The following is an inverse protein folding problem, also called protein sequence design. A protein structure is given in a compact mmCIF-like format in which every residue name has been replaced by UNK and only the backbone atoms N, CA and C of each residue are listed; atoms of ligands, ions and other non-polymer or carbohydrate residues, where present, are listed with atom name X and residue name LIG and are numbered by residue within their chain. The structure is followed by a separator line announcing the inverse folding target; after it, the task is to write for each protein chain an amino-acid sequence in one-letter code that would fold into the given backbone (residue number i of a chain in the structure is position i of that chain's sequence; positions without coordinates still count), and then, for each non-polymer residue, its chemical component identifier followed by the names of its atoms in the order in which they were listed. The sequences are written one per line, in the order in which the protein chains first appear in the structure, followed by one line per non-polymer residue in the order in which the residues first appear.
data_IF_118421724143
#
_entry.id   IF_118421724143
#
_cell.length_a   1.000
_cell.length_b   1.000
_cell.length_c   1.000
_cell.angle_alpha   90.00
_cell.angle_beta   90.00
_cell.angle_gamma   90.00
#
_symmetry.space_group_name_H-M   'P 1'
#
loop_
_entity.id
_entity.type
_entity.pdbx_description
1 polymer ?
#
# COMPACT_ATOMS: atom_id res chain seq x y z
N UNK A 1 24.82 22.97 -10.49
CA UNK A 1 24.21 22.57 -10.48
C UNK A 1 24.18 20.75 -11.87
N UNK A 2 24.74 19.52 -11.03
CA UNK A 2 24.84 18.45 -12.09
C UNK A 2 23.09 18.15 -12.81
N UNK A 3 23.20 18.05 -14.02
CA UNK A 3 21.80 17.87 -15.12
C UNK A 3 21.07 16.60 -14.76
N UNK A 4 20.46 16.64 -13.90
CA UNK A 4 19.50 15.32 -13.37
C UNK A 4 18.68 15.23 -14.82
N UNK A 5 18.50 13.96 -14.34
CA UNK A 5 17.75 13.13 -15.80
C UNK A 5 16.41 13.48 -15.36
N UNK A 6 14.97 13.49 -16.54
CA UNK A 6 14.08 13.97 -16.20
C UNK A 6 13.31 12.83 -15.50
N UNK A 7 13.43 11.45 -15.29
CA UNK A 7 12.74 10.76 -14.80
C UNK A 7 13.13 10.59 -13.37
N UNK A 8 14.07 11.14 -12.81
CA UNK A 8 14.24 11.58 -11.62
C UNK A 8 13.68 12.19 -11.20
N UNK A 9 13.62 13.79 -11.48
CA UNK A 9 13.16 14.89 -11.56
C UNK A 9 11.70 14.79 -11.29
N UNK A 10 10.88 13.80 -12.33
CA UNK A 10 9.83 13.57 -11.99
C UNK A 10 9.45 12.97 -10.53
N UNK A 11 10.43 11.82 -10.45
CA UNK A 11 10.16 10.94 -9.08
C UNK A 11 10.45 11.91 -7.73
N UNK A 12 11.17 12.43 -7.86
CA UNK A 12 11.76 13.25 -6.68
C UNK A 12 10.66 14.43 -6.18
N UNK A 13 9.94 14.93 -7.54
CA UNK A 13 9.12 15.95 -7.11
C UNK A 13 7.68 15.85 -6.46
N UNK A 14 7.30 14.20 -7.38
CA UNK A 14 6.39 13.80 -7.32
C UNK A 14 5.72 12.91 -6.24
N UNK A 15 6.75 12.40 -5.42
CA UNK A 15 6.85 11.21 -4.81
C UNK A 15 7.06 11.68 -3.50
N UNK A 16 8.08 12.98 -3.41
CA UNK A 16 8.31 13.14 -1.60
C UNK A 16 7.37 12.67 -0.53
N UNK A 17 6.40 13.52 -0.76
CA UNK A 17 5.15 13.46 0.77
C UNK A 17 4.57 12.29 0.86
N UNK A 18 4.93 10.91 -0.13
CA UNK A 18 5.22 9.48 0.25
C UNK A 18 6.02 9.23 1.00
N UNK A 19 6.91 9.22 0.75
CA UNK A 19 7.87 9.04 1.43
C UNK A 19 7.80 9.41 2.90
N UNK A 20 8.01 10.63 2.83
CA UNK A 20 7.72 11.75 4.20
C UNK A 20 6.50 10.70 4.89
N UNK A 21 5.58 10.93 4.67
CA UNK A 21 4.16 10.39 5.47
C UNK A 21 4.35 8.78 5.83
N UNK A 22 5.74 8.02 4.97
CA UNK A 22 5.06 6.43 5.08
C UNK A 22 6.71 6.53 5.76
N UNK A 23 7.14 7.25 6.58
CA UNK A 23 8.34 7.32 7.78
C UNK A 23 10.08 7.01 7.64
N UNK A 24 9.96 7.61 5.87
CA UNK A 24 11.37 8.11 5.49
C UNK A 24 11.23 9.27 6.00
N UNK A 25 12.56 9.68 6.67
CA UNK A 25 13.21 10.94 7.11
C UNK A 25 13.68 12.05 6.28
N UNK A 26 12.67 13.32 6.39
CA UNK A 26 12.86 14.33 5.29
C UNK A 26 14.60 14.93 4.90
N UNK A 27 15.44 14.25 6.18
CA UNK A 27 16.44 14.55 5.60
C UNK A 27 17.27 13.13 5.11
N UNK A 28 16.93 12.19 5.03
CA UNK A 28 17.31 11.31 3.68
C UNK A 28 16.84 11.23 2.69
N UNK A 29 15.54 12.28 2.66
CA UNK A 29 14.71 12.09 1.30
C UNK A 29 15.71 12.88 0.40
N UNK A 30 16.21 14.06 0.89
CA UNK A 30 16.97 15.14 0.75
C UNK A 30 18.86 14.63 0.17
N UNK A 31 18.63 14.21 1.56
CA UNK A 31 19.92 13.32 0.69
C UNK A 31 20.94 12.68 -0.26
N UNK A 32 19.55 11.50 -0.12
CA UNK A 32 19.91 11.01 -1.82
C UNK A 32 19.05 11.49 -2.44
N UNK A 33 17.98 12.56 -2.85
CA UNK A 33 18.03 13.14 -3.96
C UNK A 33 19.45 13.97 -4.35
N UNK A 34 20.01 14.25 -3.05
CA UNK A 34 20.44 15.02 -3.35
C UNK A 34 22.35 14.38 -4.41
N UNK A 35 22.93 13.27 -3.55
CA UNK A 35 23.76 12.41 -3.84
C UNK A 35 23.74 11.66 -5.20
N UNK A 36 22.40 11.68 -5.80
CA UNK A 36 22.30 11.08 -7.52
C UNK A 36 21.92 12.08 -8.30
N UNK A 37 22.27 11.63 -9.81
CA UNK A 37 21.82 12.32 -10.98
C UNK A 37 21.23 11.76 -11.97
N UNK A 38 21.01 10.20 -12.19
CA UNK A 38 20.40 9.44 -13.07
C UNK A 38 19.50 8.74 -12.15
N UNK A 39 18.36 8.40 -12.46
CA UNK A 39 17.20 6.98 -12.42
C UNK A 39 18.04 5.57 -12.23
N UNK A 40 19.48 5.16 -13.19
CA UNK A 40 19.68 4.35 -12.40
C UNK A 40 20.66 3.83 -11.53
N UNK A 41 20.84 4.92 -10.23
CA UNK A 41 21.57 5.23 -9.19
C UNK A 41 20.83 5.28 -8.46
N UNK A 42 19.24 5.20 -8.18
CA UNK A 42 17.91 5.51 -7.44
C UNK A 42 18.10 4.29 -6.37
N UNK A 43 17.87 2.92 -7.17
CA UNK A 43 17.61 2.00 -6.00
C UNK A 43 19.17 1.74 -5.10
N UNK A 44 19.90 1.59 -5.51
CA UNK A 44 21.22 2.08 -5.32
C UNK A 44 21.15 2.52 -3.85
N UNK A 45 21.38 3.87 -4.35
CA UNK A 45 21.65 4.63 -3.03
C UNK A 45 20.38 4.94 -2.00
N UNK A 46 18.87 4.32 -1.98
CA UNK A 46 17.66 4.01 -1.29
C UNK A 46 18.22 2.87 -0.45
N UNK A 47 19.16 2.08 -0.84
CA UNK A 47 19.53 0.53 -0.34
C UNK A 47 20.75 0.77 0.53
N UNK A 48 21.86 1.45 0.16
CA UNK A 48 22.58 2.40 0.92
C UNK A 48 22.35 2.64 2.26
N UNK A 49 21.14 3.72 1.99
CA UNK A 49 20.56 4.56 3.36
C UNK A 49 19.60 3.35 3.91
N UNK A 50 19.41 2.86 3.55
CA UNK A 50 18.46 1.20 4.04
C UNK A 50 19.13 0.71 5.27
N UNK A 51 20.69 0.54 4.64
CA UNK A 51 21.80 0.06 5.63
C UNK A 51 22.42 0.47 6.49
N UNK A 52 22.09 1.84 6.64
CA UNK A 52 22.70 2.71 7.68
C UNK A 52 22.16 2.72 8.80
N UNK A 53 20.52 2.69 8.72
CA UNK A 53 19.57 2.10 9.44
C UNK A 53 19.24 1.37 10.31
N UNK A 54 19.89 0.11 8.89
CA UNK A 54 19.91 -1.47 9.40
C UNK A 54 21.03 -1.25 10.78
N UNK A 55 21.65 -0.86 10.34
CA UNK A 55 23.46 -1.11 11.15
C UNK A 55 22.99 -0.16 12.47
N UNK A 56 22.39 0.91 12.40
CA UNK A 56 21.55 1.95 13.77
C UNK A 56 20.61 0.85 14.51
N UNK A 57 19.89 0.17 13.60
CA UNK A 57 18.93 -0.96 14.39
C UNK A 57 20.13 -2.19 15.10
N UNK A 58 20.99 -2.86 14.21
CA UNK A 58 21.51 -3.62 14.70
C UNK A 58 22.60 -3.30 15.83
N UNK A 59 23.33 -2.28 16.36
CA UNK A 59 23.79 -1.50 17.27
C UNK A 59 22.55 -1.37 18.47
N UNK A 60 21.75 -0.42 18.24
CA UNK A 60 20.43 -0.28 19.33
C UNK A 60 19.78 -1.89 20.41
N UNK A 61 19.82 -3.29 19.19
CA UNK A 61 19.46 -4.30 19.73
C UNK A 61 20.80 -4.58 20.64
N UNK A 62 21.99 -4.82 20.10
CA UNK A 62 22.83 -5.17 21.30
C UNK A 62 23.11 -4.82 22.47
N UNK A 63 22.68 -3.68 22.42
CA UNK A 63 23.00 -2.40 23.54
C UNK A 63 21.59 -2.88 24.51
N UNK A 64 19.79 -3.50 23.87
CA UNK A 64 18.90 -3.98 24.61
C UNK A 64 17.70 -2.92 24.25
N UNK A 65 18.04 -2.20 23.52
CA UNK A 65 16.99 -0.84 23.17
C UNK A 65 16.37 -1.34 22.10
N UNK A 66 15.59 -2.26 22.77
CA UNK A 66 14.41 -3.32 21.37
C UNK A 66 13.49 -1.84 20.87
N UNK A 67 12.86 -0.85 21.40
CA UNK A 67 11.76 -0.24 20.30
C UNK A 67 12.84 0.73 19.49
N UNK A 68 13.55 1.35 20.10
CA UNK A 68 15.29 1.88 18.85
C UNK A 68 15.11 0.95 17.93
N UNK A 69 15.52 0.25 18.36
CA UNK A 69 15.80 -1.07 17.12
C UNK A 69 14.62 -1.31 16.14
N UNK A 70 13.49 -1.68 16.34
CA UNK A 70 12.55 -1.81 15.57
C UNK A 70 12.25 -0.23 14.49
N UNK A 71 12.45 0.74 15.15
CA UNK A 71 12.35 2.09 14.42
C UNK A 71 13.10 2.27 13.34
N UNK A 72 14.42 1.80 13.84
CA UNK A 72 15.78 1.77 12.84
C UNK A 72 15.43 0.56 11.87
N UNK A 73 14.93 -0.37 12.26
CA UNK A 73 14.61 -1.73 11.03
C UNK A 73 13.47 -1.20 10.10
N UNK A 74 12.56 -0.94 10.76
CA UNK A 74 11.86 0.23 10.04
C UNK A 74 12.24 0.98 9.15
N UNK A 75 12.47 2.20 9.23
CA UNK A 75 13.30 2.89 8.35
C UNK A 75 14.03 2.49 7.34
N UNK A 76 14.87 1.39 8.08
CA UNK A 76 15.50 0.56 6.70
C UNK A 76 15.11 -0.19 5.41
N UNK A 77 14.06 -0.46 6.32
CA UNK A 77 12.99 -1.74 5.04
C UNK A 77 12.27 -0.43 4.23
N UNK A 78 11.64 0.51 4.92
CA UNK A 78 11.19 1.94 3.96
C UNK A 78 11.63 2.44 3.08
N UNK A 79 13.52 2.35 3.75
CA UNK A 79 14.98 2.92 2.60
C UNK A 79 14.55 2.07 1.69
N UNK A 80 14.89 0.75 1.72
CA UNK A 80 14.83 0.16 0.52
C UNK A 80 13.44 -0.03 0.04
N UNK A 81 12.83 -0.16 0.57
CA UNK A 81 11.20 -0.56 -0.17
C UNK A 81 11.05 0.53 -1.47
N UNK A 82 10.96 1.83 -1.38
CA UNK A 82 11.36 3.42 -1.78
C UNK A 82 12.75 2.95 -2.78
N UNK A 83 13.69 2.05 -2.53
CA UNK A 83 14.99 1.85 -3.96
C UNK A 83 13.95 0.97 -4.78
N UNK A 84 12.99 -0.21 -4.90
CA UNK A 84 12.65 -1.01 -5.32
C UNK A 84 11.16 -0.01 -6.51
N UNK A 85 10.86 0.49 -5.07
CA UNK A 85 8.94 0.65 -6.24
C UNK A 85 8.81 1.18 -7.28
N UNK A 86 9.51 1.97 -7.97
CA UNK A 86 9.21 2.53 -9.18
C UNK A 86 10.56 1.58 -10.46
N UNK A 87 11.40 1.16 -9.38
CA UNK A 87 13.00 1.02 -10.25
C UNK A 87 12.60 -0.53 -11.18
N UNK A 88 12.03 -0.66 -11.92
CA UNK A 88 11.59 -1.51 -13.15
C UNK A 88 12.59 -1.65 -14.04
N UNK A 89 14.13 -1.28 -14.34
CA UNK A 89 14.18 -1.12 -15.15
C UNK A 89 15.80 -2.46 -15.23
N UNK A 90 16.17 -2.60 -14.16
CA UNK A 90 16.83 -3.38 -13.31
C UNK A 90 16.33 -4.40 -12.64
N UNK A 91 15.60 -5.40 -12.68
CA UNK A 91 14.68 -6.54 -11.76
C UNK A 91 15.75 -7.25 -10.56
N UNK A 92 16.66 -7.50 -11.22
CA UNK A 92 17.53 -7.97 -10.86
C UNK A 92 18.04 -6.90 -9.45
N UNK A 93 17.98 -6.16 -9.21
CA UNK A 93 18.73 -4.73 -8.14
C UNK A 93 17.57 -4.83 -7.53
N UNK A 94 16.63 -4.27 -8.04
CA UNK A 94 15.14 -4.63 -8.16
C UNK A 94 14.98 -5.45 -6.59
N UNK A 95 14.61 -6.54 -7.16
CA UNK A 95 14.19 -7.46 -6.42
C UNK A 95 15.41 -7.95 -5.04
N UNK A 96 16.67 -8.04 -5.31
CA UNK A 96 17.43 -7.58 -4.39
C UNK A 96 16.91 -7.09 -3.05
N UNK A 97 17.21 -5.09 -3.68
CA UNK A 97 16.65 -4.88 -2.71
C UNK A 97 15.53 -4.63 -2.04
N UNK A 98 14.53 -5.11 -2.06
CA UNK A 98 13.02 -5.86 -2.13
C UNK A 98 13.89 -6.56 -0.77
N UNK A 99 14.11 -7.44 -1.30
CA UNK A 99 14.54 -8.82 -0.28
C UNK A 99 15.62 -8.13 1.13
N UNK A 100 16.10 -7.09 0.77
CA UNK A 100 16.28 -6.16 2.18
C UNK A 100 15.23 -5.52 3.03
N UNK A 101 14.00 -4.75 1.98
CA UNK A 101 12.97 -4.27 2.64
C UNK A 101 12.23 -5.31 3.74
N UNK A 102 12.52 -6.62 3.36
CA UNK A 102 11.57 -7.39 3.41
C UNK A 102 12.25 -8.34 5.26
N UNK A 103 13.34 -8.32 4.82
CA UNK A 103 14.68 -9.09 6.27
C UNK A 103 15.06 -7.64 7.09
N UNK A 104 14.61 -6.02 6.71
CA UNK A 104 14.71 -5.38 8.05
C UNK A 104 13.29 -5.02 8.76
N UNK A 105 12.18 -5.78 8.00
CA UNK A 105 10.95 -5.40 8.24
C UNK A 105 10.59 -6.18 9.19
N UNK A 106 10.45 -7.90 9.03
CA UNK A 106 10.57 -8.62 10.15
C UNK A 106 11.01 -8.01 11.29
N UNK A 107 12.54 -7.88 11.48
CA UNK A 107 13.32 -7.79 12.56
C UNK A 107 12.35 -6.21 12.81
N UNK A 108 11.87 -5.52 12.59
CA UNK A 108 11.43 -4.33 12.98
C UNK A 108 10.18 -4.69 13.89
N UNK A 109 9.34 -5.97 12.97
CA UNK A 109 7.89 -6.05 13.91
C UNK A 109 8.39 -7.18 15.27
N UNK A 110 9.12 -8.00 15.13
CA UNK A 110 9.71 -8.78 16.59
C UNK A 110 9.98 -7.97 17.61
N UNK A 111 10.39 -6.61 17.43
CA UNK A 111 10.21 -5.84 18.52
C UNK A 111 9.61 -4.65 18.34
N UNK A 112 8.88 -4.12 17.68
CA UNK A 112 7.88 -3.56 17.43
C UNK A 112 7.33 -3.13 18.72
N UNK A 113 5.86 -2.46 18.92
CA UNK A 113 4.61 -2.67 20.04
C UNK A 113 3.49 -1.67 19.68
N UNK A 114 2.75 -2.37 19.47
CA UNK A 114 2.75 -4.43 19.60
C UNK A 114 3.52 -4.56 18.07
N UNK A 115 3.49 -5.54 18.57
CA UNK A 115 4.68 -6.99 17.82
C UNK A 115 3.81 -7.01 16.72
N UNK A 116 4.38 -7.57 15.22
CA UNK A 116 3.45 -8.11 14.56
C UNK A 116 3.96 -9.55 13.97
N UNK A 117 3.13 -10.37 13.52
CA UNK A 117 3.28 -11.99 13.37
C UNK A 117 3.52 -11.81 11.53
N UNK A 118 4.57 -12.45 10.62
CA UNK A 118 4.14 -12.73 9.44
C UNK A 118 3.44 -13.62 8.87
N UNK A 119 2.42 -13.85 8.10
CA UNK A 119 1.59 -14.93 7.67
C UNK A 119 1.65 -15.05 6.23
N UNK A 120 1.37 -16.71 6.01
CA UNK A 120 1.23 -16.65 5.05
C UNK A 120 -0.43 -17.87 4.67
N UNK A 121 -0.63 -17.02 3.12
CA UNK A 121 -2.01 -17.00 2.67
C UNK A 121 -2.10 -17.66 1.69
N UNK A 122 -2.62 -19.02 1.45
CA UNK A 122 -2.78 -19.69 -0.10
C UNK A 122 -3.64 -19.21 -0.69
N UNK A 123 -3.08 -19.43 -1.89
CA UNK A 123 -4.36 -18.97 -2.96
C UNK A 123 -3.96 -19.55 -4.55
N UNK A 124 -4.89 -19.87 -5.35
CA UNK A 124 -4.50 -20.42 -6.44
C UNK A 124 -2.73 -21.01 -6.92
N UNK A 125 -2.16 -22.03 -6.55
CA UNK A 125 -0.83 -21.84 -5.67
C UNK A 125 0.14 -20.76 -5.76
N UNK A 126 -0.40 -19.83 -5.28
CA UNK A 126 0.57 -19.18 -4.91
C UNK A 126 0.39 -18.63 -3.17
N UNK A 127 1.67 -18.29 -2.22
CA UNK A 127 1.73 -18.36 -1.51
C UNK A 127 1.87 -16.60 -1.52
N UNK A 128 0.66 -15.83 -0.69
CA UNK A 128 0.70 -14.49 -0.20
C UNK A 128 1.11 -14.49 0.85
N UNK A 129 2.48 -13.46 1.22
CA UNK A 129 2.80 -13.36 2.62
C UNK A 129 2.09 -11.78 3.14
N UNK A 130 1.46 -11.62 4.50
CA UNK A 130 1.13 -10.51 4.96
C UNK A 130 1.60 -10.56 6.27
N UNK A 131 1.40 -9.28 6.97
CA UNK A 131 2.05 -9.00 8.35
C UNK A 131 0.61 -8.53 8.92
N UNK A 132 0.39 -9.15 9.96
CA UNK A 132 -0.85 -9.43 11.24
C UNK A 132 -0.30 -8.88 12.36
N UNK A 133 -0.89 -7.70 12.83
CA UNK A 133 -0.84 -6.91 13.84
C UNK A 133 -1.89 -6.81 14.86
N UNK A 134 -2.22 -6.98 15.86
CA UNK A 134 -2.86 -7.00 17.10
C UNK A 134 -3.09 -5.85 18.16
N UNK A 135 -4.16 -4.87 18.40
CA UNK A 135 -3.91 -3.96 19.23
C UNK A 135 -3.72 -4.75 20.60
N UNK A 136 -3.06 -3.88 21.84
CA UNK A 136 -2.62 -4.57 22.98
C UNK A 136 -3.61 -4.10 23.45
N UNK A 137 -3.93 -5.93 24.62
CA UNK A 137 -5.15 -6.01 25.78
C UNK A 137 -6.54 -5.99 25.37
N UNK A 138 -6.60 -6.42 23.72
CA UNK A 138 -7.85 -6.73 22.97
C UNK A 138 -8.11 -7.97 22.51
N UNK A 139 -8.89 -9.21 23.59
CA UNK A 139 -9.26 -10.51 22.91
C UNK A 139 -9.75 -9.89 21.56
N UNK A 140 -9.90 -10.96 20.44
CA UNK A 140 -10.67 -10.65 19.36
C UNK A 140 -10.87 -9.73 18.71
N UNK A 141 -10.06 -8.65 18.40
CA UNK A 141 -10.20 -7.37 17.77
C UNK A 141 -10.64 -8.11 16.17
N UNK A 142 -12.11 -6.71 16.23
CA UNK A 142 -12.59 -6.49 14.38
C UNK A 142 -10.57 -6.46 14.02
N UNK A 143 -10.82 -6.75 12.33
CA UNK A 143 -9.60 -6.78 11.50
C UNK A 143 -10.05 -5.65 10.30
N UNK A 144 -9.09 -4.62 9.99
CA UNK A 144 -8.78 -4.00 8.29
C UNK A 144 -7.44 -4.85 7.81
N UNK A 145 -8.33 -5.36 6.70
CA UNK A 145 -7.33 -5.64 5.64
C UNK A 145 -6.88 -4.81 4.70
N UNK A 146 -5.39 -4.81 4.73
CA UNK A 146 -4.94 -3.73 3.72
C UNK A 146 -4.56 -3.86 2.28
N UNK A 147 -4.84 -3.26 1.06
CA UNK A 147 -4.69 -3.64 -0.29
C UNK A 147 -4.20 -2.37 -0.62
N UNK A 148 -2.77 -3.04 -1.11
CA UNK A 148 -1.44 -2.03 -1.33
C UNK A 148 -2.13 -1.67 -2.61
N UNK A 149 -1.32 -0.40 -3.13
CA UNK A 149 -1.07 0.28 -4.27
C UNK A 149 -0.09 -0.44 -5.44
N UNK A 150 -0.06 -0.33 -7.06
CA UNK A 150 0.29 -0.54 -7.84
C UNK A 150 1.97 -0.93 -7.43
N UNK A 151 2.47 0.03 -6.85
CA UNK A 151 4.24 0.10 -6.36
C UNK A 151 4.22 -0.05 -5.20
N UNK A 152 3.57 -0.30 -4.13
CA UNK A 152 3.46 -0.35 -2.95
C UNK A 152 3.69 -2.08 -2.43
N UNK A 153 4.15 -1.98 -0.98
CA UNK A 153 4.08 -3.53 -0.43
C UNK A 153 4.06 -3.34 0.89
N UNK A 154 3.94 -4.55 1.55
CA UNK A 154 3.23 -4.35 3.20
C UNK A 154 4.56 -3.46 4.20
N UNK A 155 5.85 -3.71 3.51
CA UNK A 155 6.92 -3.37 4.47
C UNK A 155 6.64 -1.28 4.58
N UNK A 156 5.29 -0.73 3.84
CA UNK A 156 5.89 0.49 3.57
C UNK A 156 4.82 1.33 4.84
N UNK A 157 3.79 0.37 5.72
CA UNK A 157 2.55 0.48 6.03
C UNK A 157 2.54 0.52 7.63
N UNK A 158 3.40 0.66 7.75
CA UNK A 158 3.68 1.11 9.32
C UNK A 158 2.54 2.59 9.76
N UNK A 159 3.10 3.73 9.08
CA UNK A 159 2.58 4.22 9.63
C UNK A 159 0.46 4.70 9.50
N UNK A 160 0.56 3.80 8.72
CA UNK A 160 -1.16 3.28 8.15
C UNK A 160 -1.78 2.72 9.01
N UNK A 161 -0.91 1.58 9.40
CA UNK A 161 -1.69 0.28 10.95
C UNK A 161 -1.94 0.93 11.68
N UNK A 162 -0.72 2.03 12.07
CA UNK A 162 -0.71 2.54 13.64
C UNK A 162 -1.92 2.83 13.99
N UNK A 163 -2.84 3.79 12.79
CA UNK A 163 -3.76 4.99 13.49
C UNK A 163 -5.09 3.57 13.69
N UNK A 164 -4.73 2.49 13.23
CA UNK A 164 -6.06 1.59 13.51
C UNK A 164 -5.84 0.52 14.40
N UNK A 165 -4.16 0.51 15.07
CA UNK A 165 -3.90 0.19 16.21
C UNK A 165 -4.39 0.59 17.01
N UNK A 166 -4.01 1.92 17.17
CA UNK A 166 -4.57 2.81 18.50
C UNK A 166 -6.11 2.99 18.56
N UNK A 167 -6.70 2.49 18.05
CA UNK A 167 -8.04 2.47 17.83
C UNK A 167 -8.74 1.34 18.15
N UNK A 168 -8.06 0.33 18.48
CA UNK A 168 -8.10 -1.58 19.01
C UNK A 168 -8.85 -2.26 17.50
N UNK A 169 -8.00 -1.72 16.06
CA UNK A 169 -8.48 -2.62 15.15
C UNK A 169 -7.26 -3.02 14.75
N UNK A 170 -7.20 -4.92 14.56
CA UNK A 170 -6.08 -5.24 13.88
C UNK A 170 -5.69 -5.22 12.85
N UNK A 171 -4.43 -5.18 11.87
CA UNK A 171 -4.03 -4.87 10.63
C UNK A 171 -4.04 -5.96 10.20
N UNK A 172 -4.43 -6.22 8.80
CA UNK A 172 -3.33 -7.77 7.92
C UNK A 172 -3.55 -6.59 6.36
N UNK A 173 -2.08 -7.01 6.27
CA UNK A 173 -1.21 -6.02 5.50
C UNK A 173 -0.76 -7.19 4.47
N UNK A 174 -1.19 -7.48 2.72
CA UNK A 174 -1.16 -8.36 2.33
C UNK A 174 0.35 -8.14 1.25
N UNK A 175 0.54 -8.55 0.24
CA UNK A 175 1.31 -8.98 -1.10
C UNK A 175 0.88 -9.25 -1.63
N UNK A 176 -0.69 -9.06 -2.50
CA UNK A 176 -1.48 -10.21 -3.10
C UNK A 176 -0.63 -10.06 -4.58
N UNK A 177 -1.29 -10.79 -5.33
CA UNK A 177 -0.54 -11.01 -6.66
C UNK A 177 -0.03 -9.72 -7.59
N UNK A 178 1.11 -9.80 -8.19
CA UNK A 178 1.64 -8.47 -9.03
C UNK A 178 2.27 -7.24 -7.77
N UNK A 179 2.05 -7.68 -6.28
CA UNK A 179 3.00 -7.23 -5.23
C UNK A 179 3.69 -7.25 -4.69
N UNK A 180 4.61 -6.75 -4.17
CA UNK A 180 5.34 -7.01 -2.96
C UNK A 180 6.03 -8.51 -3.85
N UNK A 181 6.02 -9.28 -2.27
CA UNK A 181 7.08 -10.67 -3.11
C UNK A 181 6.12 -11.66 -3.81
N UNK A 182 4.93 -11.29 -3.87
CA UNK A 182 3.77 -12.07 -5.09
C UNK A 182 4.56 -11.47 -6.32
N UNK A 183 4.67 -10.49 -6.66
CA UNK A 183 5.17 -10.10 -8.22
C UNK A 183 6.34 -10.79 -8.59
N UNK A 184 7.16 -11.19 -8.39
CA UNK A 184 8.23 -12.44 -8.77
C UNK A 184 7.29 -13.53 -9.24
N UNK A 185 6.24 -13.60 -8.83
CA UNK A 185 5.57 -15.13 -8.71
C UNK A 185 4.33 -14.91 -9.84
N UNK A 186 3.96 -13.83 -9.74
CA UNK A 186 2.23 -13.95 -10.26
C UNK A 186 1.79 -12.50 -10.97
N UNK A 187 1.59 -12.17 -11.55
CA UNK A 187 0.87 -10.64 -12.27
C UNK A 187 -0.19 -9.80 -11.27
N UNK A 188 -0.20 -8.49 -11.43
CA UNK A 188 -1.93 -8.51 -10.99
C UNK A 188 -2.53 -8.84 -11.32
N UNK A 189 -4.01 -9.35 -10.32
CA UNK A 189 -4.92 -9.71 -11.00
C UNK A 189 -6.29 -8.50 -11.52
N UNK A 190 -7.28 -8.41 -11.76
CA UNK A 190 -7.90 -7.41 -11.62
C UNK A 190 -9.13 -8.13 -11.47
N UNK A 191 -9.37 -9.29 -10.98
CA UNK A 191 -10.24 -10.19 -10.12
C UNK A 191 -10.32 -10.18 -8.75
N UNK A 192 -9.53 -9.18 -8.44
CA UNK A 192 -8.46 -9.27 -6.08
C UNK A 192 -9.65 -9.65 -5.72
N UNK A 193 -10.86 -9.86 -6.26
CA UNK A 193 -12.07 -10.32 -4.54
C UNK A 193 -11.68 -11.15 -4.39
N UNK A 194 -10.75 -12.56 -5.59
CA UNK A 194 -10.43 -13.69 -4.75
C UNK A 194 -9.50 -13.72 -4.31
N UNK A 195 -8.15 -13.32 -4.26
CA UNK A 195 -7.05 -13.14 -3.09
C UNK A 195 -7.84 -12.92 -2.00
N UNK A 196 -8.55 -11.38 -2.34
CA UNK A 196 -9.03 -10.95 -0.68
C UNK A 196 -10.20 -12.02 -0.05
N UNK A 197 -10.78 -12.89 -0.55
CA UNK A 197 -11.92 -13.97 -0.15
C UNK A 197 -10.74 -14.95 0.53
N UNK A 198 -9.57 -15.34 0.25
CA UNK A 198 -8.52 -16.17 0.90
C UNK A 198 -7.92 -15.50 2.19
N UNK A 199 -7.54 -14.05 2.19
CA UNK A 199 -7.48 -13.85 3.25
C UNK A 199 -8.68 -13.24 4.25
N UNK A 200 -9.94 -13.10 3.93
CA UNK A 200 -11.01 -13.41 4.92
C UNK A 200 -11.61 -14.90 5.41
N UNK A 201 -10.99 -16.27 4.44
CA UNK A 201 -11.04 -17.51 4.87
C UNK A 201 -10.28 -17.83 5.80
N UNK A 202 -8.64 -16.98 5.80
CA UNK A 202 -7.69 -17.14 6.61
C UNK A 202 -8.14 -16.47 8.27
N UNK A 203 -8.56 -15.21 8.19
CA UNK A 203 -9.30 -14.46 9.49
C UNK A 203 -10.74 -15.46 10.02
N UNK A 204 -11.21 -15.88 9.16
CA UNK A 204 -12.12 -16.96 9.73
C UNK A 204 -11.61 -18.40 10.52
N UNK A 205 -10.41 -18.57 10.17
CA UNK A 205 -10.09 -19.79 10.88
C UNK A 205 -9.11 -19.44 12.11
N UNK A 206 -8.80 -18.30 12.40
CA UNK A 206 -8.33 -17.65 13.30
C UNK A 206 -9.23 -17.25 14.97
N UNK A 207 -8.58 -18.10 16.16
CA UNK A 207 -9.35 -17.98 17.12
C UNK A 207 -9.49 -16.49 17.80
N UNK A 208 -8.51 -15.70 17.56
CA UNK A 208 -7.86 -14.65 18.07
C UNK A 208 -8.14 -13.50 17.39
N UNK A 209 -8.93 -13.74 16.25
CA UNK A 209 -9.23 -12.63 15.44
C UNK A 209 -11.15 -12.30 15.29
N UNK A 210 -11.88 -11.33 15.06
CA UNK A 210 -13.04 -11.18 14.64
C UNK A 210 -13.59 -11.48 13.92
N UNK A 211 -14.09 -12.30 12.92
CA UNK A 211 -14.21 -12.97 11.94
C UNK A 211 -15.53 -12.11 11.17
N UNK A 212 -16.80 -11.89 12.31
CA UNK A 212 -17.96 -11.03 11.48
C UNK A 212 -17.50 -9.64 11.73
N UNK A 213 -16.28 -9.25 12.21
CA UNK A 213 -16.05 -7.53 11.88
C UNK A 213 -14.64 -7.65 11.47
N UNK A 214 -14.92 -7.68 10.01
CA UNK A 214 -13.66 -7.61 8.66
C UNK A 214 -14.14 -5.88 7.78
N UNK A 215 -13.08 -5.22 7.72
CA UNK A 215 -13.28 -4.27 7.08
C UNK A 215 -11.80 -4.74 6.12
N UNK A 216 -12.21 -3.17 4.71
CA UNK A 216 -11.29 -3.27 3.62
C UNK A 216 -10.81 -1.99 3.55
N UNK A 217 -9.68 -1.54 3.29
CA UNK A 217 -9.09 -0.38 3.07
C UNK A 217 -7.88 -0.64 1.83
N UNK A 218 -8.18 0.10 1.23
CA UNK A 218 -7.08 -0.13 -0.30
C UNK A 218 -6.39 1.82 -0.55
N UNK A 219 -5.53 1.91 -1.17
CA UNK A 219 -4.68 3.10 -1.18
C UNK A 219 -4.28 2.76 -2.97
N UNK A 220 -4.59 3.92 -3.52
CA UNK A 220 -4.36 3.94 -4.95
C UNK A 220 -4.71 2.86 -5.85
N UNK A 221 -4.18 1.92 -6.85
CA UNK A 221 -4.75 0.69 -7.57
C UNK A 221 -5.47 -0.35 -5.88
N UNK A 222 -5.01 -0.02 -4.66
CA UNK A 222 -6.12 -0.58 -3.87
C UNK A 222 -6.75 -0.64 -3.55
N UNK A 223 -7.27 0.92 -3.72
CA UNK A 223 -8.23 2.04 -3.85
C UNK A 223 -9.62 1.21 -5.29
N UNK A 224 -9.03 0.38 -6.15
CA UNK A 224 -9.94 -0.20 -7.12
C UNK A 224 -9.96 -1.58 -6.50
N UNK A 225 -8.69 -1.96 -5.51
CA UNK A 225 -8.89 -4.01 -5.21
C UNK A 225 -10.16 -3.97 -3.94
N UNK A 226 -9.79 -2.88 -2.85
CA UNK A 226 -10.88 -2.98 -1.76
C UNK A 226 -12.43 -2.47 -1.94
N UNK A 227 -12.51 -1.86 -3.12
CA UNK A 227 -14.26 -1.54 -3.43
C UNK A 227 -14.44 -3.01 -4.26
N UNK A 228 -13.58 -3.60 -5.55
CA UNK A 228 -13.85 -4.63 -5.69
C UNK A 228 -13.83 -5.80 -4.99
N UNK A 229 -13.55 -6.28 -3.77
CA UNK A 229 -13.51 -7.14 -2.53
C UNK A 229 -14.73 -6.52 -2.11
N UNK A 230 -15.45 -5.44 -1.80
CA UNK A 230 -16.59 -5.39 -1.20
C UNK A 230 -17.58 -5.79 -2.21
N UNK A 231 -17.89 -5.49 -3.52
CA UNK A 231 -18.59 -5.72 -4.29
C UNK A 231 -19.35 -7.12 -4.30
N UNK A 232 -18.16 -7.99 -3.65
CA UNK A 232 -18.25 -9.51 -4.37
C UNK A 232 -18.31 -10.32 -3.04
N UNK A 233 -17.96 -9.82 -2.24
CA UNK A 233 -17.86 -10.48 -0.71
C UNK A 233 -18.97 -9.71 0.74
N UNK A 234 -20.02 -10.40 0.82
CA UNK A 234 -20.78 -9.20 1.90
C UNK A 234 -20.32 -9.43 3.35
N UNK A 235 -19.11 -10.37 3.56
CA UNK A 235 -18.67 -10.05 4.81
C UNK A 235 -17.67 -9.23 5.29
N UNK A 236 -17.59 -8.67 4.26
CA UNK A 236 -16.89 -7.31 4.57
C UNK A 236 -17.94 -6.48 5.00
N UNK A 237 -17.50 -5.31 6.48
CA UNK A 237 -18.46 -4.87 7.33
C UNK A 237 -18.23 -3.15 6.93
N UNK A 238 -17.24 -2.64 6.09
CA UNK A 238 -17.07 -1.56 5.58
C UNK A 238 -16.03 -1.69 4.44
N UNK A 239 -15.93 -0.55 3.87
CA UNK A 239 -14.59 -0.55 2.84
C UNK A 239 -14.34 0.86 2.51
N UNK A 240 -12.69 1.17 2.67
CA UNK A 240 -12.17 2.31 2.29
C UNK A 240 -12.07 2.48 1.53
N UNK A 241 -11.73 2.97 0.05
CA UNK A 241 -11.11 3.29 -1.26
C UNK A 241 -10.11 4.97 -1.00
N UNK A 242 -8.82 4.99 -0.89
CA UNK A 242 -8.00 6.07 -1.02
C UNK A 242 -7.62 6.03 -2.72
N UNK A 243 -8.13 7.43 -3.36
CA UNK A 243 -7.66 7.77 -4.85
C UNK A 243 -7.64 6.31 -5.59
N UNK A 244 -8.33 5.45 -5.43
CA UNK A 244 -8.59 4.32 -6.66
C UNK A 244 -9.26 5.15 -7.53
N UNK A 245 -8.62 4.13 -9.12
CA UNK A 245 -9.17 4.55 -10.21
C UNK A 245 -10.97 3.67 -9.89
N UNK A 246 -11.43 4.27 -11.03
CA UNK A 246 -13.06 3.77 -10.66
C UNK A 246 -12.84 2.44 -12.39
N UNK A 247 -12.31 2.85 -13.30
CA UNK A 247 -11.84 2.29 -14.52
C UNK A 247 -10.25 2.25 -14.83
N UNK A 248 -9.81 1.70 -14.68
CA UNK A 248 -7.83 1.60 -15.05
C UNK A 248 -7.62 2.40 -16.88
N UNK A 249 -8.75 1.86 -17.38
CA UNK A 249 -8.55 1.96 -18.84
C UNK A 249 -8.83 3.37 -19.27
N UNK A 250 -9.49 4.39 -17.92
CA UNK A 250 -9.84 5.52 -18.66
C UNK A 250 -8.99 6.44 -17.90
N UNK A 251 -7.96 6.02 -17.55
CA UNK A 251 -6.54 6.75 -17.24
C UNK A 251 -5.22 6.21 -17.64
N UNK A 252 -5.03 4.88 -18.24
CA UNK A 252 -3.75 4.52 -19.01
C UNK A 252 -3.27 5.37 -19.64
N UNK A 253 -3.64 6.07 -20.39
CA UNK A 253 -2.81 7.23 -21.30
C UNK A 253 -2.02 8.04 -20.70
N UNK A 254 -2.51 8.72 -19.73
CA UNK A 254 -2.49 9.80 -18.91
C UNK A 254 -1.57 9.63 -17.64
N UNK A 255 -1.41 8.24 -17.44
CA UNK A 255 -0.37 8.51 -15.82
C UNK A 255 0.73 8.27 -16.37
N UNK A 256 1.68 9.04 -15.22
CA UNK A 256 2.85 9.55 -15.42
C UNK A 256 3.48 7.73 -16.07
N UNK A 257 5.21 7.95 -16.92
CA UNK A 257 5.93 7.48 -17.34
C UNK A 257 6.04 5.70 -16.45
N UNK A 258 6.58 6.39 -15.66
CA UNK A 258 7.02 5.81 -14.35
C UNK A 258 6.11 4.90 -13.89
N UNK A 259 4.65 5.12 -13.27
CA UNK A 259 4.20 4.53 -13.17
C UNK A 259 3.45 3.35 -13.91
N UNK A 260 3.26 3.88 -15.57
CA UNK A 260 3.07 3.57 -16.88
C UNK A 260 4.00 1.36 -16.73
N UNK A 261 5.25 2.18 -16.90
CA UNK A 261 6.56 1.13 -17.13
C UNK A 261 6.33 -0.04 -15.78
N UNK A 262 5.85 0.42 -14.47
CA UNK A 262 5.91 -0.25 -13.41
C UNK A 262 4.49 -1.13 -13.44
N UNK A 263 3.30 -0.88 -14.17
CA UNK A 263 1.87 -1.45 -14.73
C UNK A 263 2.22 -2.17 -15.91
N UNK A 264 2.90 -2.23 -16.92
CA UNK A 264 3.55 -2.98 -17.74
C UNK A 264 4.74 -4.16 -17.28
N UNK A 265 5.21 -3.83 -16.43
CA UNK A 265 6.39 -4.64 -16.02
C UNK A 265 5.19 -5.97 -14.69
N UNK A 266 4.61 -5.03 -14.13
CA UNK A 266 3.53 -6.36 -12.51
C UNK A 266 2.24 -6.77 -13.83
N UNK A 267 2.34 -6.40 -14.49
CA UNK A 267 0.94 -6.62 -14.88
C UNK A 267 1.33 -8.37 -16.05
N UNK A 268 3.25 -8.47 -16.16
CA UNK A 268 3.73 -9.23 -17.29
C UNK A 268 3.54 -8.97 -18.79
N UNK A 269 3.25 -7.90 -19.46
CA UNK A 269 2.62 -7.45 -20.31
C UNK A 269 4.19 -6.96 -21.31
N UNK A 270 4.24 -7.65 -22.54
CA UNK A 270 5.11 -7.46 -23.55
C UNK A 270 5.48 -5.79 -23.65
N UNK A 271 4.15 -5.25 -23.92
CA UNK A 271 3.62 -4.04 -25.03
C UNK A 271 2.73 -2.88 -23.78
N UNK A 272 3.01 -1.79 -24.51
CA UNK A 272 2.01 -0.92 -23.87
C UNK A 272 0.50 -1.81 -24.34
N UNK A 273 0.57 -1.66 -25.83
CA UNK A 273 -1.13 -2.04 -26.27
C UNK A 273 -1.89 -3.48 -25.36
N UNK A 274 -1.20 -4.25 -25.13
CA UNK A 274 -1.25 -5.27 -24.33
C UNK A 274 -1.77 -4.78 -22.90
N UNK A 275 -0.60 -4.28 -22.62
CA UNK A 275 -1.21 -3.49 -20.93
C UNK A 275 -2.21 -2.88 -20.35
N UNK A 276 -2.79 -2.09 -22.25
CA UNK A 276 -3.87 -1.16 -21.90
C UNK A 276 -5.22 -2.28 -22.30
N UNK A 277 -4.80 -3.39 -22.96
CA UNK A 277 -6.12 -3.81 -23.37
C UNK A 277 -6.53 -4.73 -21.66
N UNK A 278 -5.31 -5.61 -21.18
CA UNK A 278 -4.98 -5.80 -19.73
C UNK A 278 -6.30 -5.15 -18.57
N UNK A 279 -5.29 -3.58 -18.92
CA UNK A 279 -6.36 -2.66 -18.08
C UNK A 279 -7.41 -2.54 -18.37
N UNK A 280 -8.14 -2.51 -19.31
CA UNK A 280 -9.48 -2.60 -19.48
C UNK A 280 -10.20 -4.14 -18.50
N UNK A 281 -10.00 -5.34 -18.03
CA UNK A 281 -10.15 -5.71 -17.59
C UNK A 281 -10.48 -5.10 -16.15
N UNK A 282 -9.93 -4.32 -15.29
CA UNK A 282 -9.52 -3.25 -14.44
C UNK A 282 -10.71 -2.04 -14.40
N UNK A 283 -11.94 -2.93 -13.85
CA UNK A 283 -13.35 -1.72 -14.00
C UNK A 283 -14.14 -2.18 -13.17
N UNK A 284 -14.62 -1.08 -12.27
CA UNK A 284 -15.81 -0.99 -11.13
C UNK A 284 -17.21 -0.86 -11.58
N UNK A 285 -17.21 -0.39 -13.07
CA UNK A 285 -18.67 -0.20 -13.77
C UNK A 285 -19.91 -1.57 -13.55
N UNK A 286 -19.24 -2.22 -13.44
CA UNK A 286 -19.92 -3.33 -13.49
C UNK A 286 -20.90 -4.01 -12.17
N UNK A 287 -20.09 -3.54 -11.18
CA UNK A 287 -19.53 -3.93 -10.03
C UNK A 287 -20.15 -3.36 -8.89
N UNK A 288 -19.41 -1.60 -8.94
CA UNK A 288 -19.67 -0.93 -7.79
C UNK A 288 -21.06 -1.00 -6.87
N UNK A 289 -21.99 -0.93 -7.98
CA UNK A 289 -23.73 -0.91 -7.43
C UNK A 289 -24.06 -2.15 -6.17
N UNK A 290 -23.40 -3.32 -6.71
CA UNK A 290 -23.66 -4.54 -5.57
C UNK A 290 -22.95 -4.14 -4.13
N UNK A 291 -21.97 -3.08 -3.84
CA UNK A 291 -21.35 -2.95 -2.25
C UNK A 291 -22.12 -2.83 -1.46
N UNK A 292 -22.45 -3.29 -0.36
CA UNK A 292 -23.19 -3.17 0.55
C UNK A 292 -23.21 -2.71 1.74
N UNK A 293 -21.75 -2.59 2.33
CA UNK A 293 -21.37 -1.94 3.52
C UNK A 293 -20.99 -0.79 3.33
N UNK A 294 -20.97 0.09 3.80
CA UNK A 294 -20.43 1.69 4.19
C UNK A 294 -19.22 1.69 3.31
N UNK A 295 -18.74 2.61 2.63
CA UNK A 295 -18.26 3.35 1.46
C UNK A 295 -17.55 4.70 2.22
N UNK A 296 -15.59 4.38 2.79
CA UNK A 296 -15.63 6.02 2.59
C UNK A 296 -14.12 6.24 1.57
N UNK A 297 -14.54 7.05 0.62
CA UNK A 297 -13.81 7.45 -0.28
C UNK A 297 -13.03 9.09 -0.44
N UNK A 298 -11.84 8.46 -0.71
CA UNK A 298 -10.88 10.27 -0.71
C UNK A 298 -10.46 9.96 -1.89
N UNK A 299 -10.64 11.58 -2.46
CA UNK A 299 -10.10 11.68 -3.51
C UNK A 299 -9.79 13.10 -3.52
N UNK A 300 -8.36 13.08 -4.17
CA UNK A 300 -7.37 14.41 -4.15
C UNK A 300 -7.24 15.54 -5.67
N UNK A 301 -7.94 16.75 -5.23
CA UNK A 301 -8.24 17.47 -6.64
C UNK A 301 -6.92 17.45 -7.49
N UNK A 302 -5.37 17.88 -6.86
CA UNK A 302 -4.47 17.77 -7.35
C UNK A 302 -3.87 16.74 -8.02
N UNK A 303 -4.46 15.35 -7.86
CA UNK A 303 -3.92 13.86 -8.32
C UNK A 303 -3.72 13.99 -10.00
N UNK A 304 -2.51 13.43 -10.15
CA UNK A 304 -1.99 13.40 -11.12
C UNK A 304 -1.90 11.58 -11.80
N UNK A 305 -1.80 11.26 -10.71
CA UNK A 305 -2.24 9.35 -11.22
C UNK A 305 -3.44 9.21 -11.64
N UNK A 306 -4.52 9.70 -10.16
CA UNK A 306 -5.61 8.91 -10.54
C UNK A 306 -6.22 10.04 -10.34
N UNK A 307 -7.41 10.93 -11.82
CA UNK A 307 -8.13 12.28 -11.33
C UNK A 307 -8.84 11.77 -10.64
N UNK A 308 -9.48 12.96 -9.95
CA UNK A 308 -9.93 12.95 -8.74
C UNK A 308 -11.67 12.50 -9.25
N UNK A 309 -11.92 12.93 -10.76
CA UNK A 309 -13.02 12.12 -11.57
C UNK A 309 -13.60 10.87 -11.15
N UNK A 310 -12.43 10.03 -11.03
CA UNK A 310 -12.26 8.11 -11.19
C UNK A 310 -13.03 8.24 -9.40
N UNK A 311 -12.50 8.83 -8.25
CA UNK A 311 -13.27 8.89 -6.96
C UNK A 311 -14.49 9.12 -6.98
N UNK A 312 -15.30 10.35 -7.62
CA UNK A 312 -16.22 10.81 -8.03
C UNK A 312 -17.23 9.24 -8.76
N UNK A 313 -16.54 9.21 -9.63
CA UNK A 313 -17.65 7.99 -10.74
C UNK A 313 -17.80 6.78 -9.72
N UNK A 314 -17.26 6.56 -8.73
CA UNK A 314 -16.95 5.48 -7.87
C UNK A 314 -18.06 5.75 -7.03
N UNK A 315 -18.13 6.85 -6.41
CA UNK A 315 -19.28 7.49 -5.28
C UNK A 315 -20.42 7.76 -5.54
N UNK A 316 -20.70 8.18 -7.09
CA UNK A 316 -21.72 8.00 -8.16
C UNK A 316 -22.30 6.78 -8.03
N UNK A 317 -21.72 5.67 -8.21
CA UNK A 317 -22.00 4.09 -8.76
C UNK A 317 -22.46 3.14 -7.29
N UNK A 318 -22.28 3.73 -6.18
CA UNK A 318 -22.85 2.76 -5.23
C UNK A 318 -24.59 3.56 -4.38
N UNK A 319 -25.06 2.60 -4.74
CA UNK A 319 -26.44 2.71 -3.69
C UNK A 319 -26.50 2.78 -2.83
N UNK A 320 -25.41 2.47 -1.68
CA UNK A 320 -25.50 2.25 -0.55
C UNK A 320 -25.16 3.82 0.58
N UNK A 321 -24.79 3.52 1.66
CA UNK A 321 -24.06 4.71 2.21
C UNK A 321 -22.74 4.77 1.94
N UNK A 322 -22.05 6.11 1.36
CA UNK A 322 -21.12 6.27 1.30
C UNK A 322 -20.76 8.01 2.02
N UNK A 323 -19.43 7.89 2.23
CA UNK A 323 -18.60 8.83 2.69
C UNK A 323 -18.14 9.55 1.25
N UNK A 324 -18.14 10.37 0.87
CA UNK A 324 -16.81 11.07 0.12
C UNK A 324 -16.15 12.66 0.14
N UNK A 325 -14.98 12.61 0.71
CA UNK A 325 -13.80 13.42 1.34
C UNK A 325 -12.97 13.98 0.04
N UNK A 326 -13.23 14.92 -0.40
CA UNK A 326 -12.39 15.43 -1.59
C UNK A 326 -11.90 16.63 -1.15
N UNK A 327 -10.47 16.40 -1.07
CA UNK A 327 -9.65 16.78 -0.47
C UNK A 327 -9.20 18.07 -1.75
N UNK A 328 -9.41 19.37 -2.24
CA UNK A 328 -9.14 19.86 -2.92
C UNK A 328 -7.33 19.93 -3.41
N UNK A 329 -6.95 20.59 -2.44
CA UNK A 329 -5.12 20.75 -2.51
C UNK A 329 -4.36 19.38 -2.34
N UNK A 330 -5.43 18.11 -2.37
CA UNK A 330 -4.61 16.92 -2.52
C UNK A 330 -3.82 16.42 -3.65
N UNK A 331 -2.81 15.81 -3.26
CA UNK A 331 -2.11 14.99 -4.34
C UNK A 331 -2.36 13.78 -4.43
N UNK A 332 -1.73 13.14 -5.14
CA UNK A 332 -2.02 11.19 -5.26
C UNK A 332 -1.65 10.88 -3.70
N UNK A 333 -3.04 10.09 -3.51
CA UNK A 333 -2.94 9.33 -2.30
C UNK A 333 -3.60 10.76 -1.25
N UNK A 334 -3.77 11.68 -1.54
CA UNK A 334 -3.70 12.67 -0.44
C UNK A 334 -2.34 13.07 0.46
N UNK A 335 -1.39 12.39 0.17
CA UNK A 335 -0.14 12.20 0.87
C UNK A 335 0.42 13.80 1.29
N UNK A 336 0.43 14.68 0.65
CA UNK A 336 0.66 16.14 1.05
C UNK A 336 -0.39 17.10 2.29
N UNK A 337 -1.35 15.69 2.55
CA UNK A 337 -2.50 16.46 3.13
C UNK A 337 -3.13 15.64 4.34
N UNK A 338 -1.90 14.63 4.68
CA UNK A 338 -2.20 12.90 5.43
C UNK A 338 -3.36 13.44 6.51
N UNK A 339 -3.35 14.92 7.21
CA UNK A 339 -4.48 14.92 8.49
C UNK A 339 -5.21 15.43 7.95
N UNK A 340 -6.07 15.17 6.75
CA UNK A 340 -7.22 15.30 6.58
C UNK A 340 -8.13 14.34 6.02
N UNK A 341 -7.69 13.30 6.49
CA UNK A 341 -8.29 11.62 6.12
C UNK A 341 -7.41 10.93 6.55
N UNK A 342 -6.23 10.62 7.08
CA UNK A 342 -5.89 9.26 7.65
C UNK A 342 -6.74 9.23 9.27
N UNK A 343 -6.36 9.84 10.16
CA UNK A 343 -7.18 9.75 11.53
C UNK A 343 -8.71 9.51 11.16
N UNK A 344 -9.10 10.57 10.62
CA UNK A 344 -10.47 10.90 10.14
C UNK A 344 -11.42 8.87 9.35
N UNK A 345 -10.54 8.49 8.60
CA UNK A 345 -11.02 7.24 8.22
C UNK A 345 -11.16 6.18 8.91
N UNK A 346 -10.13 6.08 10.00
CA UNK A 346 -9.56 5.19 11.11
C UNK A 346 -11.05 5.55 12.35
N UNK A 347 -11.37 6.71 12.71
CA UNK A 347 -12.57 7.17 13.56
C UNK A 347 -13.60 6.65 12.86
N UNK A 348 -13.96 6.86 11.35
CA UNK A 348 -15.29 6.65 10.55
C UNK A 348 -15.02 4.97 10.79
N UNK A 349 -14.26 3.92 10.82
CA UNK A 349 -14.39 2.77 10.51
C UNK A 349 -14.75 2.58 12.01
N UNK A 350 -13.17 2.81 12.49
CA UNK A 350 -14.04 2.43 14.33
C UNK A 350 -15.54 2.56 14.87
N UNK A 351 -16.46 3.48 14.46
CA UNK A 351 -17.92 3.98 14.98
C UNK A 351 -18.55 2.45 13.95
N UNK A 352 -17.70 2.66 13.39
CA UNK A 352 -18.84 0.91 12.06
C UNK A 352 -18.51 -0.14 12.84
N UNK A 353 -17.05 -0.78 13.26
CA UNK A 353 -16.44 -2.21 13.67
C UNK A 353 -16.39 -2.30 15.14
N UNK A 354 -16.78 -1.79 15.77
CA UNK A 354 -16.43 -1.97 17.03
C UNK A 354 -17.78 -1.44 17.87
N UNK A 355 -18.69 -0.84 17.48
CA UNK A 355 -20.02 -1.08 17.88
C UNK A 355 -20.79 -2.65 17.42
#
# INVERSE_FOLDING_TARGET
MQNKDEKLLTAVSHWSYRFVSNGVPLSDFNDVSASISKWDEWCNEWEMKGHIHGALGDEARINGYNLSAAEHYNTAAVCCHFGKFLFVQDPEQMKQTHLFAVEYHKKSMELADPPGERIEINWNNLTMYGNLRKPKNIDNPPVVIMCMGLDSAKEEMETNERVFLDRGIATLVFDGPGQGESEYLAPICPEYEEPVSAVIDFIEKRDDLSSDRVAIWGVSLGGYYAPRAASHDDRLKACISLTGPFAWSNIFDRIPGLTKEAFIHRSKCHSEDEAKEFASRMDLSGCAKNIKCPLYIVGGGLDRVVPPEESKLLADAVNGDVVYNYIEDGSHVANNRIYKYRTQTADWLSSIILN
#
